data_IF_763263061535
#
_entry.id   IF_763263061535
#
_cell.length_a   1.000
_cell.length_b   1.000
_cell.length_c   1.000
_cell.angle_alpha   90.00
_cell.angle_beta   90.00
_cell.angle_gamma   90.00
#
_symmetry.space_group_name_H-M   'P 1'
#
loop_
_entity.id
_entity.type
_entity.pdbx_description
1 polymer ?
#
# COMPACT_ATOMS: atom_id res chain seq x y z
N UNK A 1 -19.03 2.50 2.03
CA UNK A 1 -18.81 3.17 0.48
C UNK A 1 -20.28 3.54 0.00
N UNK A 2 -21.16 2.27 0.08
CA UNK A 2 -22.35 2.72 -0.76
C UNK A 2 -23.59 3.87 -0.26
N UNK A 3 -23.39 3.37 1.15
CA UNK A 3 -24.34 4.20 2.57
C UNK A 3 -23.82 5.37 2.15
N UNK A 4 -22.17 5.91 2.16
CA UNK A 4 -21.92 7.08 2.66
C UNK A 4 -22.61 8.19 1.12
N UNK A 5 -22.00 7.11 -0.03
CA UNK A 5 -22.62 7.44 -1.37
C UNK A 5 -24.17 7.69 -1.33
N UNK A 6 -24.88 7.40 -1.36
CA UNK A 6 -26.33 7.67 -1.34
C UNK A 6 -27.37 8.23 -0.08
N UNK A 7 -26.11 9.52 0.80
CA UNK A 7 -26.21 10.00 2.16
C UNK A 7 -27.13 11.14 1.65
N UNK A 8 -28.15 11.30 1.76
CA UNK A 8 -28.66 12.69 1.60
C UNK A 8 -28.28 14.06 2.24
N UNK A 9 -28.23 15.35 1.52
CA UNK A 9 -27.91 16.53 1.64
C UNK A 9 -26.50 16.98 2.52
N UNK A 10 -25.66 15.71 1.93
CA UNK A 10 -24.13 15.91 2.19
C UNK A 10 -23.37 15.85 1.16
N UNK A 11 -22.61 16.62 0.82
CA UNK A 11 -21.73 16.00 -0.51
C UNK A 11 -20.70 14.91 -0.09
N UNK A 12 -20.73 13.87 -0.52
CA UNK A 12 -20.26 12.62 -0.39
C UNK A 12 -18.91 12.20 -1.59
N UNK A 13 -17.97 11.99 -0.62
CA UNK A 13 -16.65 11.39 -1.07
C UNK A 13 -16.14 10.37 -0.75
N UNK A 14 -15.86 9.17 -1.52
CA UNK A 14 -15.18 8.06 -1.38
C UNK A 14 -13.65 8.21 -1.71
N UNK A 15 -12.92 7.87 -1.38
CA UNK A 15 -11.60 7.82 -2.13
C UNK A 15 -10.66 6.17 -1.50
N UNK A 16 -10.92 5.50 -2.17
CA UNK A 16 -10.37 3.87 -1.44
C UNK A 16 -9.10 4.00 -1.98
N UNK A 17 -8.36 4.00 -0.88
CA UNK A 17 -6.77 3.73 -0.72
C UNK A 17 -6.12 2.66 -0.91
N UNK A 18 -5.52 2.55 -1.29
CA UNK A 18 -4.32 1.54 -2.09
C UNK A 18 -3.22 0.91 -0.75
N UNK A 19 -2.39 -0.02 -0.45
CA UNK A 19 -0.90 0.36 0.13
C UNK A 19 -0.71 1.41 0.30
N UNK A 20 -0.91 2.14 1.12
CA UNK A 20 -0.11 3.74 1.85
C UNK A 20 1.32 3.54 2.44
N UNK A 21 2.59 4.20 2.05
CA UNK A 21 3.78 4.07 2.17
C UNK A 21 4.14 4.83 2.54
N UNK A 22 5.23 5.57 3.36
CA UNK A 22 6.13 6.77 3.92
C UNK A 22 5.75 6.75 5.40
N UNK A 23 7.03 8.30 6.00
CA UNK A 23 6.82 8.25 7.07
C UNK A 23 5.49 9.00 7.24
N UNK A 24 5.34 8.32 8.98
CA UNK A 24 3.68 8.92 9.43
C UNK A 24 4.23 10.75 9.49
N UNK A 25 3.18 11.57 9.03
CA UNK A 25 3.54 13.24 9.06
C UNK A 25 2.39 13.28 10.32
N UNK A 26 1.85 13.01 11.37
CA UNK A 26 1.10 12.91 12.48
C UNK A 26 1.62 12.01 13.33
N UNK A 27 0.49 11.91 14.39
CA UNK A 27 1.06 11.12 15.59
C UNK A 27 1.88 9.88 15.44
N UNK A 28 2.56 9.33 15.92
CA UNK A 28 3.77 8.27 15.61
C UNK A 28 2.84 6.78 15.70
N UNK A 29 1.77 6.53 14.47
CA UNK A 29 1.91 5.37 14.63
C UNK A 29 2.41 4.03 13.13
N UNK A 30 2.28 3.31 13.55
CA UNK A 30 2.88 2.62 12.08
C UNK A 30 1.58 1.87 11.52
N UNK A 31 1.98 1.85 10.30
CA UNK A 31 0.98 1.02 9.33
C UNK A 31 0.83 -0.23 9.48
N UNK A 32 0.08 -1.25 9.12
CA UNK A 32 0.45 -2.64 9.12
C UNK A 32 0.94 -3.30 8.15
N UNK A 33 1.04 -2.84 6.94
CA UNK A 33 1.59 -3.67 5.64
C UNK A 33 3.11 -4.00 6.10
N UNK A 34 3.60 -2.54 5.26
CA UNK A 34 4.90 -2.17 4.82
C UNK A 34 5.91 -2.31 6.54
N UNK A 35 5.56 -1.90 7.02
CA UNK A 35 6.35 -1.79 8.78
C UNK A 35 5.98 -3.00 9.31
N UNK A 36 5.57 -3.55 8.82
CA UNK A 36 5.30 -5.38 9.44
C UNK A 36 6.25 -6.03 8.65
N UNK A 37 6.50 -6.18 7.10
CA UNK A 37 7.38 -7.00 6.54
C UNK A 37 8.78 -6.77 6.66
N UNK A 38 9.23 -4.88 7.14
CA UNK A 38 10.21 -5.09 7.42
C UNK A 38 10.58 -5.57 8.93
N UNK A 39 9.29 -5.38 9.66
CA UNK A 39 10.31 -5.92 11.30
C UNK A 39 10.34 -7.33 11.29
N UNK A 40 9.44 -8.24 10.06
CA UNK A 40 9.59 -9.45 10.06
C UNK A 40 11.26 -9.65 9.55
N UNK A 41 11.53 -9.28 8.53
CA UNK A 41 12.70 -9.49 7.88
C UNK A 41 14.09 -9.15 8.99
N UNK A 42 13.90 -8.10 9.74
CA UNK A 42 14.63 -8.08 10.59
C UNK A 42 14.42 -9.00 11.62
N UNK A 43 13.61 -9.36 12.23
CA UNK A 43 13.21 -10.48 13.23
C UNK A 43 13.71 -11.67 12.40
N UNK A 44 13.33 -12.47 11.27
CA UNK A 44 13.88 -13.88 10.94
C UNK A 44 15.61 -13.76 9.71
N UNK A 45 15.90 -12.63 10.13
CA UNK A 45 17.37 -12.48 9.32
C UNK A 45 17.05 -13.17 7.52
N UNK A 46 15.96 -12.58 6.92
CA UNK A 46 15.19 -12.74 5.80
C UNK A 46 14.11 -12.25 5.32
N UNK A 47 14.12 -11.71 4.12
CA UNK A 47 12.81 -10.71 3.91
C UNK A 47 11.91 -11.57 3.16
N UNK A 48 10.78 -12.09 3.77
CA UNK A 48 10.12 -13.42 3.22
C UNK A 48 8.74 -12.97 2.12
N UNK A 49 8.67 -13.17 0.96
CA UNK A 49 7.69 -13.65 0.35
C UNK A 49 7.17 -14.67 -0.18
N UNK A 50 5.90 -14.68 -0.65
CA UNK A 50 4.83 -16.11 -0.34
C UNK A 50 5.30 -16.79 -1.93
N UNK A 51 5.05 -18.07 -2.26
CA UNK A 51 5.41 -18.83 -3.31
C UNK A 51 6.31 -18.00 -4.34
N UNK A 52 5.85 -17.74 -5.31
CA UNK A 52 6.66 -17.04 -6.29
C UNK A 52 7.10 -15.44 -6.38
N UNK A 53 6.33 -14.77 -5.07
CA UNK A 53 6.00 -13.36 -4.95
C UNK A 53 5.34 -12.72 -6.12
N UNK A 54 4.49 -13.07 -6.81
CA UNK A 54 4.34 -12.11 -8.40
C UNK A 54 2.80 -11.42 -8.18
N UNK A 55 1.98 -11.76 -7.54
CA UNK A 55 1.04 -10.98 -6.84
C UNK A 55 1.80 -9.83 -6.35
N UNK A 56 0.37 -8.77 -6.75
CA UNK A 56 0.67 -7.11 -7.19
C UNK A 56 -0.03 -6.74 -6.30
N UNK A 57 0.30 -5.47 -5.31
CA UNK A 57 -0.42 -4.51 -5.05
C UNK A 57 -0.08 -2.83 -5.50
N UNK A 58 -1.27 -2.68 -6.05
CA UNK A 58 -1.42 -0.95 -5.95
C UNK A 58 -0.49 -0.47 -4.74
N UNK A 59 -0.47 1.01 -5.01
CA UNK A 59 0.11 1.64 -3.73
C UNK A 59 0.62 2.85 -4.11
N UNK A 60 0.42 3.68 -2.68
CA UNK A 60 0.66 5.37 -2.85
C UNK A 60 1.12 5.77 -1.40
N UNK A 61 2.44 6.80 -2.46
CA UNK A 61 2.94 7.39 -0.91
C UNK A 61 2.19 8.50 0.06
N UNK A 62 2.02 8.51 1.58
CA UNK A 62 1.25 9.32 2.52
C UNK A 62 0.88 10.60 2.00
N UNK A 63 2.06 11.31 1.61
CA UNK A 63 2.33 12.74 1.09
C UNK A 63 1.30 13.28 -0.27
N UNK A 64 1.41 11.93 -0.95
CA UNK A 64 0.42 12.41 -2.51
C UNK A 64 -1.01 11.75 -1.72
N UNK A 65 -1.41 10.98 -0.96
CA UNK A 65 -3.15 10.98 -0.32
C UNK A 65 -3.26 12.20 0.56
N UNK A 66 -1.94 12.92 1.23
CA UNK A 66 -2.97 13.78 1.66
C UNK A 66 -3.47 15.33 0.41
N UNK A 67 -2.09 15.08 -0.33
CA UNK A 67 -2.49 16.39 -1.63
C UNK A 67 -4.03 15.86 -2.14
N UNK A 68 -4.61 14.59 -1.93
CA UNK A 68 -5.29 14.19 -3.29
C UNK A 68 -6.91 14.63 -2.46
N UNK A 69 -6.47 14.35 -0.77
CA UNK A 69 -7.82 14.26 0.22
C UNK A 69 -8.18 16.35 0.16
N UNK A 70 -6.86 16.72 0.29
CA UNK A 70 -7.26 18.41 0.00
C UNK A 70 -7.72 19.11 -1.06
N UNK A 71 -7.40 17.81 -2.11
CA UNK A 71 -8.22 18.50 -3.34
C UNK A 71 -9.45 18.29 -3.82
N UNK A 72 -9.49 17.15 -3.59
CA UNK A 72 -10.74 16.16 -3.21
C UNK A 72 -11.90 16.74 -2.79
N UNK A 73 -11.08 17.58 -1.49
CA UNK A 73 -12.40 18.22 -0.50
C UNK A 73 -12.68 19.85 -0.92
N UNK A 74 -11.56 20.70 -1.87
CA UNK A 74 -12.34 21.47 -2.62
C UNK A 74 -12.80 21.21 -4.18
N UNK A 75 -12.82 20.54 -4.52
CA UNK A 75 -13.03 20.47 -6.08
C UNK A 75 -14.12 18.80 -6.42
N UNK A 76 -13.61 17.93 -5.63
CA UNK A 76 -14.40 16.68 -6.53
C UNK A 76 -16.06 17.20 -6.13
N UNK A 77 -16.94 16.39 -7.17
CA UNK A 77 -18.35 16.35 -7.22
C UNK A 77 -18.72 15.77 -5.96
N UNK A 78 -19.95 15.56 -6.04
CA UNK A 78 -20.67 14.82 -5.36
C UNK A 78 -20.97 13.33 -6.02
N UNK A 79 -20.94 12.21 -5.08
CA UNK A 79 -21.11 10.75 -5.24
C UNK A 79 -19.52 10.71 -5.72
N UNK A 80 -18.34 11.01 -5.93
CA UNK A 80 -17.50 10.79 -6.29
C UNK A 80 -16.64 9.38 -5.14
N UNK A 81 -16.80 8.36 -5.95
CA UNK A 81 -16.02 7.46 -6.00
C UNK A 81 -14.42 7.59 -6.55
N UNK A 82 -13.20 6.97 -5.83
CA UNK A 82 -12.50 7.31 -6.82
C UNK A 82 -11.39 5.96 -6.22
N UNK A 83 -10.53 5.38 -6.60
CA UNK A 83 -9.26 4.67 -6.24
C UNK A 83 -7.91 5.38 -6.27
N UNK A 84 -7.20 5.55 -5.11
CA UNK A 84 -6.22 6.49 -4.84
C UNK A 84 -4.80 5.43 -4.93
N UNK A 85 -4.35 5.39 -6.24
CA UNK A 85 -2.70 4.78 -6.39
C UNK A 85 -2.09 5.91 -7.21
N UNK A 86 -0.96 5.28 -7.15
CA UNK A 86 0.42 5.94 -7.60
C UNK A 86 1.42 4.80 -8.80
N UNK A 87 1.07 3.97 -8.10
CA UNK A 87 1.75 3.32 -8.90
C UNK A 87 1.77 1.33 -8.55
N UNK A 88 2.64 0.18 -8.79
CA UNK A 88 2.33 -0.87 -8.25
C UNK A 88 3.57 -1.60 -8.37
N UNK A 89 3.50 -2.62 -7.14
CA UNK A 89 4.63 -3.39 -7.00
C UNK A 89 4.38 -5.17 -6.58
N UNK A 90 5.16 -6.20 -7.04
CA UNK A 90 5.38 -7.19 -6.41
C UNK A 90 5.82 -7.49 -5.19
N UNK A 91 4.66 -8.28 -4.57
CA UNK A 91 5.69 -8.66 -3.45
C UNK A 91 7.08 -9.30 -3.28
N UNK A 92 7.36 -9.94 -4.67
CA UNK A 92 9.13 -10.43 -4.88
C UNK A 92 9.45 -9.14 -5.04
N UNK A 93 9.46 -7.90 -5.37
CA UNK A 93 9.45 -6.52 -5.62
C UNK A 93 10.17 -5.95 -4.70
N UNK A 94 9.28 -5.82 -3.70
CA UNK A 94 9.38 -5.57 -2.38
C UNK A 94 10.12 -5.94 -1.62
N UNK A 95 10.18 -7.64 -1.06
CA UNK A 95 10.91 -8.04 -0.50
C UNK A 95 12.37 -8.11 -0.84
N UNK A 96 12.55 -8.17 -2.26
CA UNK A 96 13.82 -7.88 -2.64
C UNK A 96 14.82 -6.10 -2.44
N UNK A 97 13.74 -5.46 -2.12
CA UNK A 97 14.48 -4.28 -2.09
C UNK A 97 14.09 -3.76 0.07
N UNK A 98 13.83 -4.21 0.53
CA UNK A 98 13.29 -4.44 1.41
C UNK A 98 15.27 -5.45 1.73
N UNK A 99 14.85 -6.76 1.68
CA UNK A 99 16.34 -7.51 1.95
C UNK A 99 17.46 -7.07 1.23
N UNK A 100 17.74 -6.23 0.53
CA UNK A 100 18.80 -4.87 -0.30
C UNK A 100 19.22 -4.10 0.44
N UNK A 101 18.42 -3.48 1.18
CA UNK A 101 18.06 -2.12 2.13
C UNK A 101 18.75 -2.73 3.26
N UNK A 102 17.96 -3.75 3.65
CA UNK A 102 18.78 -4.40 5.33
C UNK A 102 19.98 -5.03 5.11
N UNK A 103 20.73 -5.81 3.86
CA UNK A 103 21.47 -6.95 3.56
C UNK A 103 20.99 -7.52 4.10
N UNK A 104 20.22 -8.27 3.79
CA UNK A 104 19.51 -9.73 4.30
C UNK A 104 19.04 -10.18 2.76
N UNK A 105 18.85 -11.90 2.14
CA UNK A 105 18.30 -12.22 1.61
C UNK A 105 16.69 -11.82 1.33
N UNK A 106 16.58 -12.29 0.32
CA UNK A 106 14.81 -12.40 0.01
C UNK A 106 14.62 -13.94 0.22
N UNK A 107 13.39 -14.03 0.47
CA UNK A 107 13.03 -15.78 0.91
C UNK A 107 11.51 -16.08 0.52
N UNK A 108 11.36 -17.02 -0.23
CA UNK A 108 9.88 -17.59 -0.48
C UNK A 108 9.41 -18.61 0.21
N UNK A 109 8.38 -18.35 0.45
CA UNK A 109 7.60 -19.18 1.68
C UNK A 109 6.64 -19.86 0.94
N UNK A 110 6.63 -21.30 1.27
CA UNK A 110 5.17 -21.99 1.01
C UNK A 110 3.99 -21.71 2.13
N UNK A 111 3.13 -22.04 1.11
CA UNK A 111 1.67 -21.08 1.75
C UNK A 111 1.40 -21.64 3.52
N UNK A 112 2.02 -22.77 3.58
CA UNK A 112 1.92 -23.43 5.12
C UNK A 112 2.82 -22.57 6.03
N UNK A 113 4.48 -22.30 5.50
CA UNK A 113 5.32 -21.30 6.65
C UNK A 113 4.03 -20.27 6.13
N UNK A 114 3.98 -19.35 5.42
CA UNK A 114 3.07 -17.84 5.55
C UNK A 114 1.92 -17.97 6.45
N UNK A 115 1.31 -19.17 6.81
CA UNK A 115 0.10 -19.41 7.40
C UNK A 115 0.52 -19.56 8.60
N UNK A 116 1.41 -20.50 9.23
CA UNK A 116 2.35 -19.94 10.22
C UNK A 116 3.01 -18.77 10.87
N UNK A 117 3.69 -17.79 10.01
CA UNK A 117 4.48 -16.74 10.25
C UNK A 117 3.21 -15.66 10.48
N UNK A 118 1.93 -15.85 9.44
CA UNK A 118 1.12 -14.22 9.70
C UNK A 118 -0.29 -14.93 9.52
N UNK A 119 -0.24 -15.98 9.97
CA UNK A 119 -1.98 -16.37 10.32
C UNK A 119 -2.36 -16.40 8.95
N UNK A 120 -3.54 -17.57 8.48
CA UNK A 120 -4.24 -17.58 7.33
C UNK A 120 -4.95 -16.68 6.69
N UNK A 121 -5.65 -15.62 7.96
CA UNK A 121 -6.24 -14.65 6.73
C UNK A 121 -5.12 -13.47 6.13
N UNK A 122 -4.46 -12.74 7.07
CA UNK A 122 -3.29 -12.22 6.57
C UNK A 122 -2.11 -12.99 5.26
N UNK A 123 -2.03 -14.50 5.59
CA UNK A 123 -1.25 -15.11 3.92
C UNK A 123 -2.22 -15.22 2.98
N UNK A 124 -3.16 -15.07 3.15
CA UNK A 124 -4.06 -15.59 1.97
C UNK A 124 -5.01 -14.68 1.21
N UNK A 125 -5.50 -13.58 2.13
CA UNK A 125 -6.49 -12.64 1.51
C UNK A 125 -5.40 -11.11 1.79
N UNK A 126 -4.48 -10.95 2.88
CA UNK A 126 -3.51 -10.15 2.62
C UNK A 126 -2.33 -10.16 1.78
N UNK A 127 -1.37 -10.76 2.19
CA UNK A 127 0.11 -11.09 2.17
C UNK A 127 0.13 -11.57 0.40
N UNK A 128 -0.45 -13.11 0.16
CA UNK A 128 -0.79 -13.51 -0.75
C UNK A 128 -1.57 -13.61 -2.18
N UNK A 129 -2.45 -11.90 -1.45
CA UNK A 129 -3.75 -11.50 -3.07
C UNK A 129 -2.77 -10.92 -3.64
N UNK A 130 -3.76 -10.80 -4.61
CA UNK A 130 -3.60 -9.47 -5.53
C UNK A 130 -4.69 -7.68 -5.14
N UNK A 131 -3.89 -6.99 -5.13
CA UNK A 131 -4.95 -5.72 -5.26
C UNK A 131 -4.46 -4.66 -5.79
N UNK A 132 -4.99 -4.64 -7.28
CA UNK A 132 -4.73 -3.92 -8.37
C UNK A 132 -5.65 -3.23 -8.56
N UNK A 133 -5.83 -1.89 -8.95
CA UNK A 133 -6.71 -1.04 -8.90
C UNK A 133 -6.35 0.49 -9.92
N UNK A 134 -7.34 1.09 -10.42
CA UNK A 134 -6.97 1.95 -11.52
C UNK A 134 -7.24 3.47 -10.76
N UNK A 135 -6.30 4.32 -10.38
CA UNK A 135 -7.24 5.76 -9.72
C UNK A 135 -7.73 6.48 -10.89
N UNK A 136 -8.39 6.70 -12.09
CA UNK A 136 -8.49 7.14 -13.29
C UNK A 136 -9.49 8.70 -12.54
N UNK A 137 -10.00 8.04 -11.92
CA UNK A 137 -11.21 9.81 -11.51
C UNK A 137 -9.83 10.35 -10.48
N UNK A 138 -9.32 9.76 -9.66
CA UNK A 138 -8.46 10.51 -8.91
C UNK A 138 -7.83 11.62 -9.57
N UNK A 139 -7.29 11.09 -10.79
CA UNK A 139 -6.29 11.73 -11.69
C UNK A 139 -7.54 12.78 -12.59
N UNK A 140 -8.73 12.86 -12.76
CA UNK A 140 -9.48 13.49 -13.68
C UNK A 140 -9.85 14.69 -12.71
N UNK A 141 -9.53 15.03 -11.26
CA UNK A 141 -9.38 15.89 -10.41
C UNK A 141 -8.55 17.10 -10.86
N UNK A 142 -7.43 16.64 -11.62
CA UNK A 142 -6.12 17.47 -11.90
C UNK A 142 -4.94 16.89 -10.79
N UNK A 143 -5.30 15.36 -9.90
CA UNK A 143 -4.33 15.63 -9.27
C UNK A 143 -3.17 14.29 -9.51
N UNK A 144 -1.78 14.57 -9.27
CA UNK A 144 -0.58 14.55 -10.29
C UNK A 144 0.05 13.60 -9.07
N UNK A 145 0.61 12.49 -8.59
CA UNK A 145 1.60 12.00 -7.41
C UNK A 145 3.27 12.49 -7.80
N UNK A 146 3.56 12.94 -7.12
CA UNK A 146 5.12 13.23 -7.21
C UNK A 146 5.97 12.76 -6.74
N UNK A 147 5.92 11.50 -5.35
CA UNK A 147 6.35 11.03 -4.87
C UNK A 147 7.31 9.85 -5.40
N UNK A 148 8.44 9.59 -4.47
CA UNK A 148 8.89 8.15 -5.24
C UNK A 148 8.22 6.91 -5.17
N UNK A 149 8.77 5.90 -5.90
CA UNK A 149 8.02 4.44 -5.80
C UNK A 149 7.94 3.85 -4.64
N UNK A 150 7.55 2.92 -4.39
CA UNK A 150 7.23 2.23 -3.10
C UNK A 150 8.67 1.18 -2.92
N UNK A 151 9.37 0.84 -3.88
CA UNK A 151 11.09 -0.21 -4.00
C UNK A 151 11.77 1.54 -3.74
N UNK A 152 11.32 2.54 -4.48
CA UNK A 152 12.75 3.73 -4.02
C UNK A 152 12.81 3.75 -3.06
N UNK A 153 11.31 4.19 -2.26
CA UNK A 153 10.80 4.83 -0.96
C UNK A 153 11.59 3.94 0.42
N UNK A 154 10.95 2.42 0.03
CA UNK A 154 12.33 1.31 0.57
C UNK A 154 13.93 1.32 0.44
N UNK A 155 14.32 1.71 -0.65
CA UNK A 155 15.64 1.53 -0.52
C UNK A 155 16.51 3.01 0.05
N UNK A 156 15.72 4.10 0.27
CA UNK A 156 16.15 4.96 0.71
C UNK A 156 15.57 5.09 2.53
N UNK A 157 15.11 4.49 2.56
CA UNK A 157 14.09 4.70 4.32
C UNK A 157 14.69 3.80 5.45
N UNK A 158 14.58 2.56 4.56
CA UNK A 158 14.14 1.12 4.91
C UNK A 158 16.31 1.26 5.48
N UNK A 159 16.55 0.57 7.04
CA UNK A 159 17.56 0.88 7.80
C UNK A 159 17.63 -0.71 8.78
#
# INVERSE_FOLDING_TARGET
DNAVLAAPGVRSIVLCNTLIYGAALGPKSKSVQLPRLIAQAKASGQAPYIGRGLNRWSNIHIADVADLYLLALETAPDGLFAFVESGEASYLDMAQAIGQALGLPAASLDAEAANVLWGREMAVFGLGSNSRVRGHRARDLGWTPTRPSVIDWIKAEVR
#
